data_IF_182068773389
#
_entry.id   IF_182068773389
#
_cell.length_a   1.000
_cell.length_b   1.000
_cell.length_c   1.000
_cell.angle_alpha   90.00
_cell.angle_beta   90.00
_cell.angle_gamma   90.00
#
_symmetry.space_group_name_H-M   'P 1'
#
loop_
_entity.id
_entity.type
_entity.pdbx_description
1 polymer ?
#
# COMPACT_ATOMS: atom_id res chain seq x y z
N UNK A 1 -11.34 25.24 3.94
CA UNK A 1 -11.84 24.86 2.16
C UNK A 1 -10.92 25.28 1.25
N UNK A 2 -9.30 25.88 1.43
CA UNK A 2 -8.37 26.52 0.67
C UNK A 2 -7.26 24.94 1.01
N UNK A 3 -7.20 24.25 1.24
CA UNK A 3 -6.57 23.16 1.61
C UNK A 3 -6.41 22.14 0.55
N UNK A 4 -7.99 21.99 0.12
CA UNK A 4 -8.62 20.55 -0.70
C UNK A 4 -8.82 21.24 -2.09
N UNK A 5 -8.74 22.58 -2.53
CA UNK A 5 -8.48 23.56 -4.04
C UNK A 5 -7.50 23.52 -4.10
N UNK A 6 -6.43 23.53 -3.20
CA UNK A 6 -4.63 23.69 -3.12
C UNK A 6 -4.54 22.23 -4.10
N UNK A 7 -4.58 21.42 -3.08
CA UNK A 7 -4.54 19.42 -3.76
C UNK A 7 -5.09 19.69 -4.97
N UNK A 8 -6.19 19.99 -5.52
CA UNK A 8 -6.98 19.56 -6.73
C UNK A 8 -6.49 20.51 -7.93
N UNK A 9 -5.98 21.26 -7.22
CA UNK A 9 -5.16 22.25 -8.43
C UNK A 9 -4.14 21.38 -8.81
N UNK A 10 -3.08 21.33 -8.04
CA UNK A 10 -1.78 20.58 -8.52
C UNK A 10 -1.90 18.90 -8.62
N UNK A 11 -3.18 18.56 -8.27
CA UNK A 11 -3.20 16.97 -7.93
C UNK A 11 -4.73 16.51 -8.42
N UNK A 12 -4.85 17.05 -9.72
CA UNK A 12 -6.51 17.11 -9.70
C UNK A 12 -7.16 15.58 -9.88
N UNK A 13 -6.26 14.60 -9.96
CA UNK A 13 -6.90 12.86 -9.71
C UNK A 13 -6.52 12.57 -8.71
N UNK A 14 -6.32 12.91 -7.25
CA UNK A 14 -5.53 12.93 -6.04
C UNK A 14 -6.69 12.13 -5.41
N UNK A 15 -6.77 10.88 -4.76
CA UNK A 15 -7.78 10.28 -4.40
C UNK A 15 -7.10 10.48 -2.75
N UNK A 16 -8.18 10.23 -1.99
CA UNK A 16 -8.14 10.05 -0.42
C UNK A 16 -7.51 8.30 -0.51
N UNK A 17 -6.66 8.46 0.24
CA UNK A 17 -5.78 7.04 0.72
C UNK A 17 -7.09 6.39 0.53
N UNK A 18 -8.03 6.37 1.78
CA UNK A 18 -8.96 5.07 1.53
C UNK A 18 -9.78 4.93 0.09
N UNK A 19 -10.09 6.12 -0.68
CA UNK A 19 -10.34 5.23 -1.95
C UNK A 19 -9.47 4.70 -3.01
N UNK A 20 -8.34 5.03 -2.72
CA UNK A 20 -7.28 4.72 -3.35
C UNK A 20 -6.82 3.17 -3.04
N UNK A 21 -6.86 2.63 -2.06
CA UNK A 21 -6.81 1.25 -1.28
C UNK A 21 -7.56 0.59 -1.69
N UNK A 22 -8.87 1.12 -1.59
CA UNK A 22 -10.25 0.22 -2.20
C UNK A 22 -10.10 0.03 -3.56
N UNK A 23 -10.00 1.36 -4.31
CA UNK A 23 -9.87 0.78 -6.01
C UNK A 23 -8.57 0.20 -6.39
N UNK A 24 -7.61 -0.32 -5.51
CA UNK A 24 -6.76 -1.36 -5.36
C UNK A 24 -7.00 -2.36 -5.58
N UNK A 25 -7.68 -2.77 -4.02
CA UNK A 25 -8.47 -3.88 -4.03
C UNK A 25 -9.26 -4.80 -4.89
N UNK A 26 -10.21 -3.55 -5.50
CA UNK A 26 -11.43 -4.01 -6.24
C UNK A 26 -10.87 -4.07 -8.00
N UNK A 27 -9.58 -3.65 -8.38
CA UNK A 27 -8.88 -4.02 -9.28
C UNK A 27 -8.08 -5.32 -9.06
N UNK A 28 -7.57 -5.85 -7.99
CA UNK A 28 -7.46 -7.20 -8.02
C UNK A 28 -8.22 -8.49 -7.89
N UNK A 29 -9.48 -7.83 -6.99
CA UNK A 29 -10.14 -8.38 -7.51
C UNK A 29 -10.96 -9.47 -8.46
N UNK A 30 -10.95 -7.87 -9.20
CA UNK A 30 -11.83 -8.28 -10.56
C UNK A 30 -10.34 -8.59 -11.35
N UNK A 31 -9.26 -8.44 -11.68
CA UNK A 31 -8.52 -9.27 -12.90
C UNK A 31 -7.69 -10.31 -12.61
N UNK A 32 -7.38 -10.39 -11.27
CA UNK A 32 -6.83 -11.34 -10.72
C UNK A 32 -7.47 -12.11 -9.58
N UNK A 33 -8.75 -12.44 -8.85
CA UNK A 33 -9.19 -12.83 -8.22
C UNK A 33 -9.34 -13.20 -6.88
N UNK A 34 -8.05 -12.52 -6.36
CA UNK A 34 -7.48 -12.27 -5.13
C UNK A 34 -8.27 -11.47 -4.25
N UNK A 35 -8.53 -12.34 -2.95
CA UNK A 35 -8.65 -11.40 -1.45
C UNK A 35 -7.81 -10.75 -0.81
N UNK A 36 -8.41 -9.49 -0.27
CA UNK A 36 -7.47 -8.88 0.57
C UNK A 36 -6.61 -9.98 1.58
N UNK A 37 -7.06 -11.15 2.08
CA UNK A 37 -6.57 -12.12 3.27
C UNK A 37 -5.57 -12.83 2.41
N UNK A 38 -5.46 -12.96 0.80
CA UNK A 38 -4.23 -13.73 0.24
C UNK A 38 -3.60 -12.87 -0.26
N UNK A 39 -3.05 -11.20 0.32
CA UNK A 39 -2.28 -10.22 -0.10
C UNK A 39 -1.34 -10.28 1.00
N UNK A 40 -0.03 -10.41 0.65
CA UNK A 40 0.59 -9.81 1.89
C UNK A 40 1.33 -8.68 1.31
N UNK A 41 1.19 -7.45 2.04
CA UNK A 41 1.59 -5.83 1.69
C UNK A 41 2.89 -5.93 2.64
N UNK A 42 3.56 -4.72 1.61
CA UNK A 42 4.68 -3.89 2.14
C UNK A 42 4.51 -2.46 1.74
N UNK A 43 5.12 -1.59 3.03
CA UNK A 43 5.26 0.17 2.00
C UNK A 43 6.60 0.39 2.02
N UNK A 44 6.95 0.66 1.06
CA UNK A 44 8.23 1.36 0.84
C UNK A 44 7.63 3.42 0.65
N UNK A 45 7.63 3.80 1.80
CA UNK A 45 7.43 4.87 1.95
C UNK A 45 8.88 5.81 3.04
N UNK A 46 8.37 7.10 3.22
CA UNK A 46 9.73 7.68 3.98
C UNK A 46 8.81 7.61 5.53
N UNK A 47 9.97 7.28 6.36
CA UNK A 47 9.23 6.80 7.74
C UNK A 47 8.84 8.20 8.96
N UNK A 48 8.43 8.95 8.11
CA UNK A 48 7.67 10.51 8.88
C UNK A 48 6.19 9.45 9.00
N UNK A 49 6.15 10.28 10.17
CA UNK A 49 4.45 9.90 10.13
C UNK A 49 3.44 10.43 10.01
N UNK A 50 3.33 11.64 9.04
CA UNK A 50 2.66 12.13 7.94
C UNK A 50 2.11 11.08 7.12
N UNK A 51 3.01 9.97 6.70
CA UNK A 51 2.50 8.99 5.86
C UNK A 51 2.21 8.06 5.69
N UNK A 52 1.66 7.66 6.92
CA UNK A 52 0.54 6.95 7.53
C UNK A 52 -0.36 6.72 6.42
N UNK A 53 -0.74 5.81 6.11
CA UNK A 53 -1.63 5.47 5.39
C UNK A 53 -3.02 5.08 6.16
N UNK A 54 -3.98 5.80 5.61
CA UNK A 54 -5.24 5.25 6.39
C UNK A 54 -6.26 4.30 5.39
N UNK A 55 -6.45 3.15 6.28
CA UNK A 55 -6.72 1.95 5.31
C UNK A 55 -8.14 1.87 5.39
N UNK A 56 -9.00 1.40 4.25
CA UNK A 56 -10.47 0.96 4.82
C UNK A 56 -10.46 -0.63 5.54
N UNK A 57 -11.47 -0.69 5.81
CA UNK A 57 -11.91 -1.78 7.08
C UNK A 57 -11.13 -2.95 6.38
N UNK A 58 -11.78 -3.17 4.71
CA UNK A 58 -11.24 -4.39 4.32
C UNK A 58 -9.91 -4.58 4.02
N UNK A 59 -8.71 -3.68 4.33
CA UNK A 59 -7.46 -3.69 3.93
C UNK A 59 -6.89 -4.38 5.44
N UNK A 60 -7.46 -4.30 6.34
CA UNK A 60 -7.09 -4.99 7.64
C UNK A 60 -6.66 -6.54 7.28
N UNK A 61 -7.48 -7.03 6.44
CA UNK A 61 -7.49 -8.64 6.67
C UNK A 61 -6.14 -9.18 5.64
N UNK A 62 -5.43 -7.80 4.92
CA UNK A 62 -4.27 -7.89 4.36
C UNK A 62 -3.44 -8.54 5.46
N UNK A 63 -2.56 -9.47 5.10
CA UNK A 63 -0.95 -9.69 5.79
C UNK A 63 0.21 -8.73 5.85
N UNK A 64 0.53 -8.30 6.64
CA UNK A 64 1.49 -6.74 7.02
C UNK A 64 1.52 -5.95 7.80
N UNK A 65 1.60 -4.50 7.33
CA UNK A 65 2.66 -4.03 6.29
C UNK A 65 4.34 -4.44 6.64
N UNK A 66 4.14 -5.11 5.77
CA UNK A 66 6.43 -5.17 5.86
C UNK A 66 7.16 -3.73 5.69
N UNK A 67 7.42 -3.10 6.30
CA UNK A 67 8.10 -2.02 5.87
C UNK A 67 9.86 -2.05 5.26
N UNK A 68 9.71 -1.63 3.77
CA UNK A 68 11.05 -1.57 2.99
C UNK A 68 11.35 -0.38 3.05
N UNK A 69 10.62 0.83 3.54
CA UNK A 69 11.17 2.18 2.93
C UNK A 69 12.31 2.53 4.36
N UNK A 70 12.25 3.84 4.21
CA UNK A 70 13.42 4.70 5.36
C UNK A 70 13.13 6.37 4.83
N UNK A 71 13.93 6.94 4.64
CA UNK A 71 14.00 8.28 4.61
C UNK A 71 14.14 8.30 3.14
N UNK A 72 13.47 9.65 2.90
CA UNK A 72 12.75 9.62 1.81
C UNK A 72 11.80 8.42 0.95
N UNK A 73 11.61 7.66 1.78
CA UNK A 73 10.83 6.60 0.74
C UNK A 73 11.72 5.74 0.45
N UNK A 74 12.94 5.66 0.07
CA UNK A 74 14.09 4.56 -1.03
C UNK A 74 14.01 3.09 -0.53
N UNK A 75 13.53 2.03 -1.01
CA UNK A 75 13.42 0.79 -0.26
C UNK A 75 14.87 0.21 0.55
N UNK A 76 15.58 0.70 1.59
CA UNK A 76 16.27 0.84 2.26
C UNK A 76 16.78 -0.64 2.67
N UNK A 77 15.46 -1.75 2.56
CA UNK A 77 15.93 -3.10 3.56
C UNK A 77 16.46 -3.57 2.44
N UNK A 78 16.33 -3.02 0.54
CA UNK A 78 17.61 -3.78 0.23
C UNK A 78 16.96 -5.07 -0.65
N UNK A 79 17.51 -5.78 -1.12
CA UNK A 79 17.93 -7.03 -1.64
C UNK A 79 16.91 -8.09 -0.50
N UNK A 80 17.50 -8.17 1.03
CA UNK A 80 17.37 -8.85 1.87
C UNK A 80 16.45 -8.69 2.20
N UNK A 81 16.00 -7.61 2.27
CA UNK A 81 14.35 -7.24 2.79
C UNK A 81 13.31 -7.34 1.80
N UNK A 82 13.42 -7.80 0.44
CA UNK A 82 12.69 -8.23 -0.38
C UNK A 82 12.61 -9.72 -0.07
N UNK A 83 13.61 -10.32 -0.13
CA UNK A 83 13.47 -11.92 0.13
C UNK A 83 12.88 -12.13 1.29
N UNK A 84 13.11 -11.37 2.46
CA UNK A 84 12.26 -11.36 3.79
C UNK A 84 11.06 -11.45 3.37
N UNK A 85 10.54 -10.48 2.53
CA UNK A 85 8.85 -10.17 2.50
C UNK A 85 8.42 -11.25 1.66
N UNK A 86 9.33 -11.74 0.73
CA UNK A 86 8.55 -12.48 -0.26
C UNK A 86 8.19 -14.36 0.54
N UNK A 87 9.06 -14.49 1.47
CA UNK A 87 8.49 -15.75 1.88
C UNK A 87 7.59 -15.78 2.72
N UNK A 88 7.18 -14.69 3.05
CA UNK A 88 5.55 -14.32 4.01
C UNK A 88 4.39 -14.70 3.02
N UNK A 89 4.62 -14.46 1.78
CA UNK A 89 3.44 -14.40 0.65
C UNK A 89 2.52 -15.95 1.02
N UNK A 90 1.30 -15.99 1.20
CA UNK A 90 0.11 -16.69 1.22
C UNK A 90 1.01 -17.59 0.16
N UNK A 91 0.42 -18.92 0.05
CA UNK A 91 0.23 -19.83 -0.93
C UNK A 91 -0.77 -19.33 -2.05
N UNK A 92 -0.58 -19.26 -3.34
CA UNK A 92 -1.56 -18.93 -4.26
C UNK A 92 -1.90 -17.46 -4.48
N UNK A 93 -1.61 -16.60 -3.30
CA UNK A 93 -1.19 -15.09 -3.08
C UNK A 93 -0.49 -14.59 -3.43
N UNK A 94 -0.70 -13.03 -3.45
CA UNK A 94 0.30 -12.12 -4.34
C UNK A 94 0.82 -11.16 -3.19
N UNK A 95 1.92 -10.60 -3.70
CA UNK A 95 2.64 -9.29 -2.95
C UNK A 95 1.45 -7.75 -3.26
N UNK A 96 1.52 -7.01 -2.34
CA UNK A 96 1.46 -5.64 -2.79
C UNK A 96 2.64 -4.67 -2.41
N UNK A 97 3.32 -3.67 -3.16
CA UNK A 97 4.00 -2.70 -2.19
C UNK A 97 3.26 -1.53 -2.45
N UNK A 98 3.07 -0.87 -1.94
CA UNK A 98 2.84 0.88 -1.48
C UNK A 98 4.17 1.46 -1.61
#
# INVERSE_FOLDING_TARGET
>A
MEHLESVRKWYPKALTSIDTVNRLLDTIEKYIGLKPNQLMHADSMCCDDVNAIQYPPRAYEMLGPFHLGGLDGFPFAGITGMNAFAHHVPEDGAVIIF
#
